data_IF_173137681073
#
_entry.id   IF_173137681073
#
_cell.length_a   1.000
_cell.length_b   1.000
_cell.length_c   1.000
_cell.angle_alpha   90.00
_cell.angle_beta   90.00
_cell.angle_gamma   90.00
#
_symmetry.space_group_name_H-M   'P 1'
#
loop_
_entity.id
_entity.type
_entity.pdbx_description
1 polymer ?
#
# COMPACT_ATOMS: atom_id res chain seq x y z
N UNK A 1 15.35 14.41 -7.84
CA UNK A 1 15.30 13.06 -6.58
C UNK A 1 13.75 13.07 -6.98
N UNK A 2 14.05 11.44 -6.48
CA UNK A 2 12.70 10.40 -6.53
C UNK A 2 12.98 10.11 -5.17
N UNK A 3 11.56 10.09 -4.70
CA UNK A 3 10.95 9.16 -3.17
C UNK A 3 10.33 8.26 -4.13
N UNK A 4 10.79 7.01 -3.97
CA UNK A 4 9.99 6.14 -4.28
C UNK A 4 9.02 4.74 -3.16
N UNK A 5 8.16 5.08 -2.62
CA UNK A 5 7.60 4.73 -1.45
C UNK A 5 7.04 2.81 -2.28
N UNK A 6 7.84 2.26 -1.48
CA UNK A 6 7.77 0.41 -1.73
C UNK A 6 6.69 -0.09 -0.71
N UNK A 7 6.49 0.61 0.34
CA UNK A 7 5.98 -0.14 1.12
C UNK A 7 4.48 -1.33 1.09
N UNK A 8 4.45 -0.99 0.28
CA UNK A 8 3.06 -2.35 -0.55
C UNK A 8 4.05 -3.41 -1.72
N UNK A 9 5.61 -3.46 -1.51
CA UNK A 9 6.30 -3.96 -2.45
C UNK A 9 5.79 -5.63 -1.97
N UNK A 10 5.57 -5.97 -1.31
CA UNK A 10 5.64 -7.79 -0.78
C UNK A 10 4.04 -8.06 -1.22
N UNK A 11 3.24 -7.31 -1.73
CA UNK A 11 1.74 -7.60 -2.16
C UNK A 11 1.70 -7.27 -3.76
N UNK A 12 2.37 -8.47 -4.45
CA UNK A 12 2.10 -8.70 -5.84
C UNK A 12 1.27 -9.72 -6.63
N UNK A 13 -0.03 -9.98 -7.47
CA UNK A 13 -0.50 -10.66 -7.42
C UNK A 13 -0.51 -11.25 -8.95
N UNK A 14 -0.28 -12.49 -9.51
CA UNK A 14 -0.68 -13.41 -10.76
C UNK A 14 0.72 -13.52 -10.97
N UNK A 15 1.33 -12.96 -12.28
CA UNK A 15 2.91 -12.95 -12.85
C UNK A 15 3.57 -11.73 -12.76
N UNK A 16 2.87 -10.69 -11.67
CA UNK A 16 2.74 -9.56 -11.54
C UNK A 16 3.95 -9.45 -10.41
N UNK A 17 5.31 -8.63 -10.50
CA UNK A 17 6.43 -8.89 -9.79
C UNK A 17 6.63 -7.29 -9.48
N UNK A 18 7.16 -6.87 -7.98
CA UNK A 18 7.61 -5.62 -7.90
C UNK A 18 8.77 -4.84 -8.53
N UNK A 19 9.27 -4.42 -8.94
CA UNK A 19 10.59 -3.20 -9.48
C UNK A 19 10.77 -2.40 -8.87
N UNK A 20 11.98 -2.30 -7.93
CA UNK A 20 12.35 -1.26 -6.88
C UNK A 20 12.89 -0.38 -7.78
N UNK A 21 12.80 0.45 -7.87
CA UNK A 21 12.75 1.84 -8.34
C UNK A 21 14.03 1.91 -8.48
N UNK A 22 14.79 2.16 -7.68
CA UNK A 22 16.88 1.86 -7.67
C UNK A 22 17.30 0.91 -8.04
N UNK A 23 16.48 -0.38 -7.91
CA UNK A 23 17.01 -1.39 -8.88
C UNK A 23 17.31 -1.13 -10.80
N UNK A 24 16.67 -0.23 -11.27
CA UNK A 24 16.24 0.05 -12.75
C UNK A 24 17.85 0.22 -13.67
N UNK A 25 18.45 0.87 -12.15
CA UNK A 25 20.32 1.31 -13.05
C UNK A 25 20.43 1.88 -12.08
N UNK A 26 22.30 2.33 -12.07
CA UNK A 26 22.74 2.84 -11.39
C UNK A 26 22.45 4.65 -11.20
N UNK A 27 22.18 5.00 -12.39
CA UNK A 27 21.75 6.43 -12.61
C UNK A 27 19.93 6.76 -11.71
N UNK A 28 19.29 5.27 -12.13
CA UNK A 28 17.83 5.78 -10.61
C UNK A 28 18.23 5.78 -9.21
N UNK A 29 19.48 4.85 -8.79
CA UNK A 29 20.05 4.56 -7.55
C UNK A 29 20.40 5.95 -7.15
N UNK A 30 20.69 6.40 -8.01
CA UNK A 30 21.54 7.84 -7.51
C UNK A 30 21.20 8.65 -7.08
N UNK A 31 19.82 9.02 -7.82
CA UNK A 31 18.59 10.22 -7.56
C UNK A 31 17.30 9.20 -6.88
N UNK A 32 17.80 8.05 -6.04
CA UNK A 32 16.78 8.03 -5.39
C UNK A 32 16.44 7.95 -3.83
N UNK A 33 15.39 7.75 -3.19
CA UNK A 33 15.27 7.95 -1.78
C UNK A 33 14.81 6.55 -1.90
N UNK A 34 14.25 5.21 -1.28
CA UNK A 34 13.44 4.50 -1.22
C UNK A 34 12.80 4.03 0.40
N UNK A 35 11.68 4.00 0.09
CA UNK A 35 11.63 3.86 1.72
C UNK A 35 10.42 2.51 1.69
N UNK A 36 11.02 1.35 2.65
CA UNK A 36 9.90 0.41 2.79
C UNK A 36 9.86 0.09 4.37
N UNK A 37 8.73 -0.69 4.72
CA UNK A 37 8.45 -0.62 6.05
C UNK A 37 8.03 -2.23 6.60
N UNK A 38 7.81 -2.72 7.63
CA UNK A 38 7.20 -3.82 7.84
C UNK A 38 5.91 -3.68 8.48
N UNK A 39 5.36 -2.33 8.32
CA UNK A 39 4.02 -2.18 8.77
C UNK A 39 2.82 -2.46 8.17
N UNK A 40 2.75 -2.46 6.38
CA UNK A 40 1.70 -3.29 5.54
C UNK A 40 2.21 -4.81 5.68
N UNK A 41 3.59 -4.88 5.58
CA UNK A 41 3.71 -6.74 5.17
C UNK A 41 3.49 -7.70 6.69
N UNK A 42 3.58 -6.92 7.42
CA UNK A 42 3.70 -8.11 8.81
C UNK A 42 2.31 -7.29 9.70
N UNK A 43 1.59 -6.00 9.51
CA UNK A 43 1.07 -5.44 10.32
C UNK A 43 1.29 -4.97 11.23
N UNK A 44 2.70 -3.76 11.54
CA UNK A 44 3.29 -3.73 12.49
C UNK A 44 3.41 -1.85 12.34
N UNK A 45 2.11 -1.33 11.94
CA UNK A 45 2.50 -0.14 11.64
C UNK A 45 2.13 0.96 12.71
N UNK A 46 1.38 -0.03 14.05
CA UNK A 46 1.29 0.36 15.62
C UNK A 46 3.22 0.94 16.41
N UNK A 47 4.15 0.37 15.25
CA UNK A 47 5.70 0.83 15.78
C UNK A 47 6.14 1.68 15.14
N UNK A 48 5.66 2.32 13.94
CA UNK A 48 5.90 3.35 13.53
C UNK A 48 7.68 2.84 13.01
N UNK A 49 8.13 1.99 12.30
CA UNK A 49 9.15 1.58 11.82
C UNK A 49 9.02 1.89 10.29
N UNK A 50 10.47 2.33 9.80
CA UNK A 50 10.55 2.41 8.57
C UNK A 50 12.07 1.95 8.24
N UNK A 51 12.37 1.42 7.00
CA UNK A 51 13.76 1.66 6.34
C UNK A 51 13.58 2.81 5.16
N UNK A 52 14.93 3.37 5.27
CA UNK A 52 15.14 4.48 4.18
C UNK A 52 16.24 4.22 3.31
N UNK A 53 16.43 3.68 1.79
CA UNK A 53 17.79 3.29 1.85
C UNK A 53 18.12 4.68 0.51
N UNK A 54 18.94 4.82 0.68
CA UNK A 54 19.90 6.19 -0.12
C UNK A 54 21.24 5.74 -0.60
N UNK A 55 21.97 5.28 -1.30
CA UNK A 55 22.65 4.85 -2.16
C UNK A 55 23.93 6.63 -2.15
N UNK A 56 22.93 7.06 -2.71
CA UNK A 56 23.82 8.49 -3.22
C UNK A 56 24.30 8.95 -1.36
N UNK A 57 25.78 9.43 -1.16
CA UNK A 57 26.14 9.68 -0.31
C UNK A 57 25.74 10.81 0.49
N UNK A 58 25.84 11.99 -0.71
CA UNK A 58 25.39 13.68 -0.51
C UNK A 58 23.67 13.31 -0.38
N UNK A 59 23.20 12.84 -0.91
CA UNK A 59 21.86 13.12 -0.52
C UNK A 59 21.38 12.25 0.60
N UNK A 60 22.09 10.90 1.27
CA UNK A 60 22.14 10.72 2.58
C UNK A 60 22.51 11.10 3.73
N UNK A 61 23.60 12.44 3.25
CA UNK A 61 23.85 13.00 4.17
C UNK A 61 22.87 14.34 4.68
N UNK A 62 21.96 14.92 2.83
CA UNK A 62 21.43 15.39 3.73
C UNK A 62 20.16 15.51 4.20
N UNK A 63 19.64 14.02 4.12
CA UNK A 63 19.15 13.67 4.80
C UNK A 63 18.98 13.34 6.27
N UNK A 64 19.92 12.49 6.49
CA UNK A 64 20.25 12.55 8.11
C UNK A 64 20.62 13.81 8.83
N UNK A 65 20.91 14.83 8.25
CA UNK A 65 21.06 16.54 8.60
C UNK A 65 19.41 16.95 9.01
N UNK A 66 18.51 16.93 8.10
CA UNK A 66 17.09 17.36 7.91
C UNK A 66 16.50 16.41 9.51
N UNK A 67 16.79 14.78 9.54
CA UNK A 67 16.22 14.04 10.57
C UNK A 67 16.48 14.55 11.76
N UNK A 68 18.05 15.20 11.65
CA UNK A 68 18.72 15.65 13.12
C UNK A 68 18.07 16.92 13.43
N UNK A 69 18.12 17.89 12.37
CA UNK A 69 17.47 18.99 12.84
C UNK A 69 15.79 18.85 13.12
N UNK A 70 15.00 18.18 12.87
CA UNK A 70 13.70 17.85 13.36
C UNK A 70 13.66 17.29 14.45
N UNK A 71 14.90 16.68 15.10
CA UNK A 71 14.85 16.30 16.55
C UNK A 71 14.21 14.97 16.43
N UNK A 72 14.37 13.84 15.40
CA UNK A 72 14.32 12.98 15.80
C UNK A 72 15.66 11.71 15.27
N UNK A 73 16.04 11.54 16.91
CA UNK A 73 17.08 10.70 17.10
C UNK A 73 17.04 9.24 17.31
N UNK A 74 15.81 8.50 17.55
CA UNK A 74 16.20 7.53 17.72
C UNK A 74 14.74 6.68 17.63
N UNK A 75 14.36 5.43 17.14
CA UNK A 75 13.68 4.76 16.89
C UNK A 75 13.27 4.16 18.16
N UNK A 76 12.04 3.69 18.58
CA UNK A 76 11.81 2.49 19.29
C UNK A 76 12.26 1.44 19.63
N UNK A 77 12.76 0.58 20.32
CA UNK A 77 13.25 -0.38 20.69
C UNK A 77 12.39 -1.47 20.10
N UNK A 78 10.82 -1.56 20.82
CA UNK A 78 9.61 -2.65 20.39
C UNK A 78 9.71 -2.71 18.75
N UNK A 79 10.26 -1.95 18.36
CA UNK A 79 10.00 -1.41 16.48
C UNK A 79 11.13 -1.76 15.91
N UNK A 80 12.18 -1.64 16.72
CA UNK A 80 13.18 -2.67 15.75
C UNK A 80 13.74 -4.08 16.20
N UNK A 81 13.20 -4.58 17.14
CA UNK A 81 13.02 -5.75 17.42
C UNK A 81 11.58 -6.30 16.51
N UNK A 82 10.70 -5.92 16.59
CA UNK A 82 9.69 -6.79 15.82
C UNK A 82 10.28 -6.59 14.52
N UNK A 83 10.54 -5.36 13.90
CA UNK A 83 11.35 -5.25 11.88
C UNK A 83 11.98 -6.54 12.01
N UNK A 84 13.28 -6.74 12.93
CA UNK A 84 13.85 -7.53 12.73
C UNK A 84 13.31 -9.03 12.79
N UNK A 85 12.07 -9.31 13.83
CA UNK A 85 11.80 -10.60 13.58
C UNK A 85 11.06 -10.51 12.76
N UNK A 86 10.34 -9.75 12.15
CA UNK A 86 9.19 -10.29 11.12
C UNK A 86 10.52 -9.86 9.86
N UNK A 87 11.38 -9.97 9.33
CA UNK A 87 12.24 -10.17 8.17
C UNK A 87 12.61 -11.53 8.56
N UNK A 88 13.31 -11.41 9.59
CA UNK A 88 14.03 -13.30 9.80
C UNK A 88 13.05 -13.98 10.20
N UNK A 89 11.93 -14.06 10.79
CA UNK A 89 11.20 -15.41 10.67
C UNK A 89 9.37 -14.91 10.35
N UNK A 90 9.22 -14.02 9.50
CA UNK A 90 7.89 -14.15 9.36
C UNK A 90 7.41 -14.50 7.63
N UNK A 91 8.20 -14.93 7.24
CA UNK A 91 8.12 -15.85 5.82
C UNK A 91 6.74 -16.68 5.31
N UNK A 92 6.47 -17.42 6.63
CA UNK A 92 5.24 -18.39 6.70
C UNK A 92 4.17 -17.65 6.53
N UNK A 93 4.45 -16.69 7.68
CA UNK A 93 3.31 -16.39 7.65
C UNK A 93 2.98 -14.86 7.09
N UNK A 94 3.59 -14.27 6.31
CA UNK A 94 3.85 -13.58 4.71
C UNK A 94 3.08 -14.54 3.96
N UNK A 95 3.54 -15.98 3.67
CA UNK A 95 3.03 -16.80 2.57
C UNK A 95 1.30 -17.10 2.69
N UNK A 96 0.97 -17.14 4.47
CA UNK A 96 -0.59 -17.89 4.96
C UNK A 96 -1.22 -16.39 4.15
N UNK A 97 -0.65 -15.20 5.38
CA UNK A 97 -1.48 -14.40 4.67
C UNK A 97 -1.53 -13.93 2.85
N UNK A 98 -0.80 -14.22 1.92
CA UNK A 98 -0.85 -14.05 1.04
C UNK A 98 -2.23 -14.71 0.44
N UNK A 99 -1.96 -16.13 0.60
CA UNK A 99 -3.25 -17.20 0.39
C UNK A 99 -4.29 -16.53 0.78
N UNK A 100 -4.75 -16.42 2.16
CA UNK A 100 -6.18 -15.96 2.49
C UNK A 100 -6.29 -14.56 1.78
N UNK A 101 -5.67 -13.74 1.62
CA UNK A 101 -5.78 -12.60 0.53
C UNK A 101 -6.20 -12.80 -0.68
N UNK A 102 -5.65 -13.83 -0.95
CA UNK A 102 -6.22 -13.87 -2.59
C UNK A 102 -7.46 -15.00 -2.70
N UNK A 103 -7.71 -15.34 -1.65
CA UNK A 103 -9.33 -15.94 -1.38
C UNK A 103 -10.23 -15.09 -1.35
N UNK A 104 -9.81 -13.73 -0.46
CA UNK A 104 -10.45 -12.59 -0.37
C UNK A 104 -10.76 -11.77 -1.76
N UNK A 105 -9.88 -11.73 -2.58
CA UNK A 105 -9.86 -10.91 -3.97
C UNK A 105 -11.04 -12.11 -5.16
N UNK A 106 -10.64 -13.24 -4.83
CA UNK A 106 -11.24 -14.49 -5.16
C UNK A 106 -12.86 -14.09 -5.10
N UNK A 107 -13.32 -13.63 -4.32
CA UNK A 107 -14.63 -14.04 -3.48
C UNK A 107 -15.44 -12.08 -3.54
N UNK A 108 -14.42 -11.06 -3.45
CA UNK A 108 -15.11 -9.91 -3.90
C UNK A 108 -15.23 -10.14 -5.63
N UNK A 109 -14.69 -10.72 -6.28
CA UNK A 109 -14.49 -10.70 -7.69
C UNK A 109 -15.97 -11.84 -8.16
N UNK A 110 -16.08 -12.95 -7.65
CA UNK A 110 -17.23 -13.38 -7.68
C UNK A 110 -18.22 -12.98 -7.37
N UNK A 111 -18.58 -12.43 -6.13
CA UNK A 111 -19.52 -11.61 -5.42
C UNK A 111 -20.20 -10.27 -6.35
N UNK A 112 -19.57 -9.31 -7.07
CA UNK A 112 -19.49 -8.72 -7.66
C UNK A 112 -20.30 -8.87 -9.21
N UNK A 113 -19.44 -9.85 -9.65
CA UNK A 113 -19.62 -10.46 -10.77
C UNK A 113 -21.36 -11.09 -10.82
N UNK A 114 -21.43 -11.81 -9.52
CA UNK A 114 -22.79 -12.53 -9.89
C UNK A 114 -24.02 -11.73 -9.03
N UNK A 115 -23.84 -10.75 -8.33
CA UNK A 115 -24.68 -10.38 -7.03
C UNK A 115 -24.83 -8.89 -7.54
N UNK A 116 -23.82 -8.16 -8.21
CA UNK A 116 -23.79 -6.61 -8.49
C UNK A 116 -23.47 -6.09 -10.13
N UNK A 117 -23.92 -6.42 -10.94
CA UNK A 117 -23.24 -6.64 -11.96
C UNK A 117 -23.13 -5.22 -12.93
N UNK A 118 -23.59 -4.61 -12.06
CA UNK A 118 -23.24 -2.97 -12.70
C UNK A 118 -22.29 -1.98 -11.59
N UNK A 119 -21.56 -2.60 -10.65
CA UNK A 119 -20.27 -2.89 -10.42
C UNK A 119 -19.11 -3.60 -11.20
N UNK A 120 -17.76 -3.06 -11.49
CA UNK A 120 -16.96 -3.36 -11.87
C UNK A 120 -15.48 -3.35 -10.94
N UNK A 121 -15.04 -4.61 -10.63
CA UNK A 121 -13.61 -4.60 -9.82
C UNK A 121 -12.76 -4.27 -10.37
N UNK A 122 -11.63 -3.45 -10.44
CA UNK A 122 -10.08 -3.12 -11.66
C UNK A 122 -9.26 -4.40 -10.48
N UNK A 123 -9.16 -5.42 -11.80
CA UNK A 123 -8.36 -6.62 -11.24
C UNK A 123 -6.69 -6.16 -10.67
N UNK A 124 -7.05 -6.41 -9.37
CA UNK A 124 -5.42 -6.27 -8.59
C UNK A 124 -4.34 -6.34 -9.43
N UNK A 125 -3.46 -5.61 -9.90
CA UNK A 125 -1.91 -6.11 -10.06
C UNK A 125 -1.22 -6.28 -8.43
N UNK A 126 -1.12 -5.41 -7.75
CA UNK A 126 -0.47 -5.59 -6.13
C UNK A 126 -1.46 -5.03 -5.13
N UNK A 127 -0.77 -4.78 -3.95
CA UNK A 127 -1.26 -4.46 -2.81
C UNK A 127 -2.63 -5.07 -2.02
N UNK A 128 -3.32 -5.25 -1.16
CA UNK A 128 -4.26 -5.87 -0.34
C UNK A 128 -5.12 -4.84 -0.94
N UNK A 129 -5.50 -3.78 -1.05
CA UNK A 129 -6.84 -2.72 -1.94
C UNK A 129 -7.33 -3.08 -2.85
N UNK A 130 -8.70 -3.11 -2.55
CA UNK A 130 -9.39 -3.04 -4.08
C UNK A 130 -9.95 -2.00 -4.60
N UNK A 131 -10.03 -1.85 -5.73
CA UNK A 131 -10.32 -0.88 -6.36
C UNK A 131 -11.86 -0.73 -7.45
N UNK A 132 -13.32 -0.49 -7.18
CA UNK A 132 -14.30 -0.67 -6.93
C UNK A 132 -14.67 0.42 -8.36
N UNK A 133 -15.44 0.31 -9.25
CA UNK A 133 -16.09 1.09 -10.36
C UNK A 133 -17.93 1.41 -9.80
N UNK A 134 -18.12 2.63 -9.41
CA UNK A 134 -19.88 2.46 -8.68
C UNK A 134 -20.34 3.60 -10.41
N UNK A 135 -19.69 4.05 -11.23
CA UNK A 135 -20.36 4.99 -12.16
C UNK A 135 -21.37 4.19 -13.15
N UNK A 136 -21.37 3.36 -13.41
CA UNK A 136 -22.40 2.48 -13.84
C UNK A 136 -23.67 2.88 -13.03
N UNK A 137 -24.03 3.21 -11.79
CA UNK A 137 -25.38 3.64 -11.21
C UNK A 137 -25.59 4.68 -11.69
N UNK A 138 -24.85 5.67 -11.98
CA UNK A 138 -25.31 6.88 -12.31
C UNK A 138 -25.51 7.93 -11.26
N UNK A 139 -24.49 7.51 -9.95
CA UNK A 139 -25.30 8.40 -8.44
C UNK A 139 -24.36 9.42 -8.79
N UNK A 140 -24.82 10.13 -8.03
CA UNK A 140 -23.77 11.88 -7.63
C UNK A 140 -23.13 11.08 -6.32
N UNK A 141 -21.90 11.68 -6.00
CA UNK A 141 -21.00 11.61 -4.84
C UNK A 141 -21.80 11.49 -3.74
N UNK A 142 -22.80 12.64 -3.12
CA UNK A 142 -23.46 12.35 -1.84
C UNK A 142 -24.56 11.16 -2.25
N UNK A 143 -25.43 10.71 -3.11
CA UNK A 143 -25.70 9.55 -3.21
C UNK A 143 -25.24 7.86 -2.79
N UNK A 144 -23.81 8.10 -3.41
CA UNK A 144 -22.94 6.90 -3.43
C UNK A 144 -22.73 7.10 -1.88
N UNK A 145 -22.20 7.53 -1.12
CA UNK A 145 -22.18 7.95 0.29
C UNK A 145 -23.08 7.61 0.95
N UNK A 146 -24.34 7.90 1.05
CA UNK A 146 -25.82 7.42 1.49
C UNK A 146 -26.44 6.39 1.46
N UNK A 147 -25.45 5.30 0.00
CA UNK A 147 -25.83 4.11 -0.38
C UNK A 147 -25.17 3.45 0.80
N UNK A 148 -23.52 3.67 0.57
CA UNK A 148 -22.55 2.66 0.88
C UNK A 148 -22.43 2.88 3.09
N UNK A 149 -22.79 4.16 3.16
CA UNK A 149 -22.55 4.19 4.43
C UNK A 149 -23.90 3.97 5.40
N UNK A 150 -25.15 4.74 4.62
CA UNK A 150 -25.86 4.69 5.62
C UNK A 150 -27.17 3.26 5.31
N UNK A 151 -27.17 2.92 4.06
CA UNK A 151 -28.08 1.78 3.71
C UNK A 151 -27.12 0.52 3.45
N UNK A 152 -25.60 0.59 3.40
CA UNK A 152 -25.09 -0.65 3.37
C UNK A 152 -24.26 -0.97 4.39
N UNK A 153 -24.17 -0.04 5.18
CA UNK A 153 -23.28 0.00 6.50
C UNK A 153 -21.92 -0.63 6.65
N UNK A 154 -21.41 0.13 5.44
CA UNK A 154 -19.97 0.53 5.05
C UNK A 154 -19.01 1.43 5.04
N UNK A 155 -17.58 1.16 5.30
CA UNK A 155 -16.85 2.34 5.58
C UNK A 155 -15.68 1.66 4.36
N UNK A 156 -15.95 2.68 3.26
CA UNK A 156 -15.02 2.61 2.23
C UNK A 156 -14.61 4.02 2.18
N UNK A 157 -13.35 4.22 1.42
CA UNK A 157 -12.45 5.48 0.77
C UNK A 157 -13.10 5.48 -0.19
N UNK A 158 -13.43 6.56 -0.45
CA UNK A 158 -14.10 7.62 -1.52
C UNK A 158 -13.01 7.92 -2.54
N UNK A 159 -12.83 7.57 -3.77
CA UNK A 159 -11.99 7.62 -4.64
C UNK A 159 -11.63 9.17 -5.14
N UNK A 160 -12.77 9.83 -4.74
CA UNK A 160 -12.58 11.46 -4.74
C UNK A 160 -11.33 11.90 -4.47
N UNK A 161 -11.01 11.09 -2.74
CA UNK A 161 -9.83 11.33 -2.45
C UNK A 161 -8.47 11.74 -2.71
N UNK A 162 -8.63 10.89 -3.69
CA UNK A 162 -7.06 10.28 -4.36
C UNK A 162 -7.13 11.37 -5.64
N UNK A 163 -8.21 12.12 -6.16
CA UNK A 163 -8.08 13.36 -7.11
C UNK A 163 -9.22 12.82 -7.83
N UNK A 164 -9.40 13.86 -9.14
CA UNK A 164 -10.59 14.45 -9.86
C UNK A 164 -10.53 13.11 -10.78
N UNK A 165 -9.75 12.04 -11.18
CA UNK A 165 -9.72 10.71 -11.64
C UNK A 165 -10.67 9.35 -11.01
N UNK A 166 -10.24 9.82 -9.33
CA UNK A 166 -11.27 8.57 -8.73
C UNK A 166 -13.05 8.91 -8.48
N UNK A 167 -12.81 10.17 -8.94
CA UNK A 167 -14.63 10.36 -9.06
C UNK A 167 -15.28 9.05 -9.24
N UNK A 168 -15.95 8.49 -8.56
CA UNK A 168 -17.24 7.60 -8.78
C UNK A 168 -16.34 5.83 -8.44
N UNK A 169 -15.40 5.73 -8.13
CA UNK A 169 -14.47 5.00 -7.49
C UNK A 169 -14.91 4.42 -5.66
N UNK A 170 -14.69 3.88 -5.38
CA UNK A 170 -14.41 2.91 -3.52
C UNK A 170 -13.24 2.25 -3.89
#
# INVERSE_FOLDING_TARGET
>A
IVVSDEIHSDFTWGENKHLMFASLSDDFADISITCTAPSKTFNLAGLQVSNIFIPNETLRFKFKKAVDAAGYSQVNVMGLEACQAAYEYGEEWLTQLKEYLKDNIAFVREFIQTRLPKLTMIEPEGTYLLWIDFRALGLTEAQRQDLIENKANLWLDSGAMFGPDGEGFE
#
